data_IF_127412176630
#
_entry.id   IF_127412176630
#
_cell.length_a   1.000
_cell.length_b   1.000
_cell.length_c   1.000
_cell.angle_alpha   90.00
_cell.angle_beta   90.00
_cell.angle_gamma   90.00
#
_symmetry.space_group_name_H-M   'P 1'
#
loop_
_entity.id
_entity.type
_entity.pdbx_description
1 polymer ?
#
# COMPACT_ATOMS: atom_id res chain seq x y z
N UNK A 1 -5.35 -36.81 1.56
CA UNK A 1 -5.69 -35.22 0.74
C UNK A 1 -5.15 -34.18 1.07
N UNK A 2 -4.25 -33.53 0.69
CA UNK A 2 -3.45 -32.47 1.18
C UNK A 2 -4.24 -31.33 1.20
N UNK A 3 -4.16 -30.65 2.79
CA UNK A 3 -4.64 -29.49 3.07
C UNK A 3 -3.94 -28.24 2.58
N UNK A 4 -4.50 -27.35 2.17
CA UNK A 4 -3.75 -26.13 1.72
C UNK A 4 -4.38 -25.08 2.94
N UNK A 5 -3.31 -24.23 3.16
CA UNK A 5 -4.03 -22.85 3.72
C UNK A 5 -4.59 -21.74 2.51
N UNK A 6 -4.59 -20.66 2.77
CA UNK A 6 -5.53 -19.72 1.90
C UNK A 6 -4.21 -18.61 2.05
N UNK A 7 -3.94 -18.45 0.34
CA UNK A 7 -3.39 -16.96 0.34
C UNK A 7 -3.34 -16.42 -0.91
N UNK A 8 -3.84 -15.40 -1.14
CA UNK A 8 -3.98 -14.59 -2.35
C UNK A 8 -2.20 -13.45 -2.49
N UNK A 9 -2.54 -13.91 -4.18
CA UNK A 9 -1.70 -13.53 -5.03
C UNK A 9 -2.76 -12.06 -5.96
N UNK A 10 -2.14 -11.50 -5.74
CA UNK A 10 -3.03 -10.13 -6.41
C UNK A 10 -2.67 -9.72 -7.97
N UNK A 11 -1.18 -9.57 -8.54
CA UNK A 11 -0.71 -9.89 -9.57
C UNK A 11 0.42 -10.58 -9.71
N UNK A 12 0.75 -10.98 -10.98
CA UNK A 12 1.30 -11.66 -11.17
C UNK A 12 3.18 -11.93 -10.75
N UNK A 13 3.53 -10.22 -11.28
CA UNK A 13 4.71 -9.59 -10.62
C UNK A 13 5.23 -9.86 -9.51
N UNK A 14 4.25 -9.74 -8.10
CA UNK A 14 4.33 -9.84 -7.11
C UNK A 14 5.10 -11.25 -7.00
N UNK A 15 6.19 -11.06 -5.88
CA UNK A 15 7.22 -11.78 -5.13
C UNK A 15 6.81 -11.91 -3.64
N UNK A 16 5.84 -11.83 -3.07
CA UNK A 16 5.36 -12.24 -2.20
C UNK A 16 3.69 -12.16 -2.55
N UNK A 17 3.26 -13.17 -1.35
CA UNK A 17 1.84 -14.09 -1.53
C UNK A 17 0.87 -13.11 -0.05
N UNK A 18 -0.45 -12.88 0.34
CA UNK A 18 -0.69 -12.47 1.37
C UNK A 18 -1.47 -13.65 2.16
N UNK A 19 -1.09 -14.14 3.17
CA UNK A 19 -1.96 -15.11 3.83
C UNK A 19 -3.35 -14.23 4.54
N UNK A 20 -4.44 -15.41 4.07
CA UNK A 20 -5.96 -14.60 4.24
C UNK A 20 -6.14 -15.44 5.67
N UNK A 21 -5.43 -16.69 6.20
CA UNK A 21 -5.67 -17.55 7.40
C UNK A 21 -4.21 -17.98 8.26
N UNK A 22 -4.34 -17.85 8.94
CA UNK A 22 -2.87 -18.06 9.95
C UNK A 22 -2.17 -19.45 9.09
N UNK A 23 -0.90 -19.43 8.89
CA UNK A 23 0.14 -20.73 8.02
C UNK A 23 1.08 -20.97 9.43
N UNK A 24 1.05 -22.53 9.78
CA UNK A 24 2.42 -22.80 10.54
C UNK A 24 3.43 -23.06 10.06
N UNK A 25 4.17 -23.16 10.69
CA UNK A 25 5.94 -23.55 10.35
C UNK A 25 5.39 -25.17 9.50
N UNK A 26 5.64 -25.29 8.23
CA UNK A 26 5.68 -26.70 7.43
C UNK A 26 4.37 -27.12 6.76
N UNK A 27 3.26 -26.02 7.01
CA UNK A 27 1.91 -26.32 6.32
C UNK A 27 2.11 -25.44 5.04
N UNK A 28 1.32 -26.22 3.97
CA UNK A 28 1.51 -25.51 2.55
C UNK A 28 -0.34 -24.70 2.40
N UNK A 29 0.53 -23.57 1.69
CA UNK A 29 -0.44 -22.57 0.74
C UNK A 29 -0.23 -22.95 -0.98
N UNK A 30 -1.38 -22.78 -1.45
CA UNK A 30 -1.13 -22.78 -2.77
C UNK A 30 -1.63 -21.26 -3.28
N UNK A 31 -0.58 -20.94 -4.26
CA UNK A 31 -0.47 -19.54 -4.85
C UNK A 31 -0.38 -19.54 -6.50
N UNK A 32 -1.50 -19.06 -7.31
CA UNK A 32 -1.48 -19.15 -8.30
C UNK A 32 -0.99 -20.97 -8.93
N UNK A 33 -1.59 -21.92 -8.09
CA UNK A 33 -1.07 -23.00 -8.77
C UNK A 33 0.25 -23.33 -8.13
N UNK A 34 0.91 -22.93 -7.62
CA UNK A 34 2.52 -22.48 -7.02
C UNK A 34 1.79 -23.26 -5.58
N UNK A 35 2.83 -24.50 -5.49
CA UNK A 35 2.72 -24.71 -3.98
C UNK A 35 4.21 -24.48 -2.99
N UNK A 36 3.84 -23.53 -1.90
CA UNK A 36 4.51 -22.46 -1.18
C UNK A 36 4.60 -23.43 0.28
N UNK A 37 5.45 -23.97 0.71
CA UNK A 37 5.55 -24.60 2.41
C UNK A 37 6.08 -23.09 3.14
N UNK A 38 5.45 -23.37 4.43
CA UNK A 38 5.59 -21.92 5.02
C UNK A 38 6.91 -22.50 5.95
N UNK A 39 8.02 -21.65 6.02
CA UNK A 39 9.22 -21.60 7.24
C UNK A 39 8.92 -21.77 8.59
N UNK A 40 8.15 -20.71 8.96
CA UNK A 40 8.18 -20.08 10.33
C UNK A 40 6.45 -19.66 10.23
N UNK A 41 5.69 -19.57 11.29
CA UNK A 41 4.45 -19.10 11.36
C UNK A 41 4.18 -17.51 10.50
N UNK A 42 3.44 -17.64 10.00
CA UNK A 42 2.87 -16.54 9.00
C UNK A 42 1.26 -16.38 9.53
N UNK A 43 1.76 -14.94 10.24
CA UNK A 43 0.07 -14.95 10.83
C UNK A 43 -1.15 -13.99 9.87
N UNK A 44 -2.36 -13.99 10.11
CA UNK A 44 -3.36 -13.87 8.95
C UNK A 44 -2.83 -12.47 8.51
N UNK A 45 -2.98 -11.90 7.03
CA UNK A 45 -2.67 -10.57 6.64
C UNK A 45 -1.59 -10.08 6.67
N UNK A 46 -0.64 -10.98 7.11
CA UNK A 46 1.01 -11.22 6.44
C UNK A 46 1.38 -11.38 5.34
N UNK A 47 2.88 -11.56 4.85
CA UNK A 47 2.98 -11.86 3.35
C UNK A 47 4.24 -12.92 3.72
N UNK A 48 4.16 -14.17 2.67
CA UNK A 48 4.66 -15.40 2.67
C UNK A 48 5.79 -14.63 1.29
N UNK A 49 7.19 -15.16 1.05
CA UNK A 49 7.71 -15.43 -0.01
C UNK A 49 7.87 -16.04 -0.77
N UNK A 50 6.96 -15.86 -2.05
CA UNK A 50 6.81 -17.08 -3.22
C UNK A 50 8.32 -17.06 -4.14
N UNK A 51 8.69 -16.17 -3.95
CA UNK A 51 10.24 -16.75 -4.56
C UNK A 51 10.98 -16.64 -3.67
N UNK A 52 12.44 -16.73 -3.93
CA UNK A 52 14.03 -16.59 -2.79
C UNK A 52 13.82 -14.69 -3.74
N UNK A 53 14.22 -14.21 -2.55
CA UNK A 53 14.54 -13.03 -3.07
C UNK A 53 15.78 -12.44 -2.32
N UNK A 54 16.87 -11.86 -3.04
CA UNK A 54 17.76 -11.68 -2.84
C UNK A 54 18.54 -10.30 -2.15
N UNK A 55 19.09 -10.02 -1.10
CA UNK A 55 20.01 -9.17 -0.01
C UNK A 55 19.59 -7.86 -1.14
N UNK A 56 18.87 -7.00 -0.71
CA UNK A 56 18.71 -5.62 -1.94
C UNK A 56 17.88 -5.71 -3.16
N UNK A 57 17.36 -6.96 -3.55
CA UNK A 57 16.62 -6.94 -4.22
C UNK A 57 14.93 -6.31 -3.51
N UNK A 58 13.83 -6.20 -4.73
CA UNK A 58 12.48 -5.04 -4.79
C UNK A 58 11.78 -5.84 -3.96
N UNK A 59 10.61 -6.14 -2.83
CA UNK A 59 9.84 -5.91 -2.32
C UNK A 59 7.97 -5.92 -3.05
N UNK A 60 7.60 -6.63 -4.29
CA UNK A 60 6.63 -6.63 -4.68
C UNK A 60 5.34 -7.16 -4.69
N UNK A 61 4.54 -5.40 -4.35
CA UNK A 61 3.32 -6.50 -3.64
C UNK A 61 1.88 -5.49 -4.56
N UNK A 62 1.34 -6.66 -5.20
CA UNK A 62 0.10 -5.92 -5.66
C UNK A 62 0.71 -4.89 -7.10
N UNK A 63 1.72 -5.59 -7.74
CA UNK A 63 2.36 -5.35 -8.77
C UNK A 63 2.83 -3.82 -8.87
N UNK A 64 3.42 -3.04 -7.51
CA UNK A 64 4.23 -1.82 -6.92
C UNK A 64 5.05 -2.74 -5.73
N UNK A 65 6.10 -1.36 -6.35
CA UNK A 65 7.66 -1.74 -4.82
C UNK A 65 7.21 -1.50 -3.70
N UNK A 66 7.31 -2.03 -2.39
CA UNK A 66 6.98 -1.74 -1.14
C UNK A 66 7.94 -1.59 0.17
N UNK A 67 8.79 -1.88 -0.92
CA UNK A 67 10.57 -1.96 -0.02
C UNK A 67 11.34 -2.94 -0.85
N UNK A 68 12.31 -2.92 0.05
CA UNK A 68 13.89 -3.78 -0.48
C UNK A 68 14.08 -5.03 0.62
N UNK A 69 14.26 -6.25 0.24
CA UNK A 69 15.24 -6.72 0.91
C UNK A 69 16.22 -6.61 1.92
N UNK A 70 16.78 -6.87 3.50
CA UNK A 70 17.53 -6.32 3.84
C UNK A 70 18.30 -7.61 4.02
N UNK A 71 18.03 -8.69 3.84
CA UNK A 71 18.79 -9.76 4.10
C UNK A 71 18.02 -11.10 2.91
N UNK A 72 18.78 -12.22 2.68
CA UNK A 72 18.51 -12.91 1.56
C UNK A 72 17.05 -13.82 2.59
N UNK A 73 15.94 -13.98 1.89
CA UNK A 73 14.55 -13.98 2.13
C UNK A 73 14.22 -15.18 1.49
N UNK A 74 14.38 -16.57 1.81
CA UNK A 74 13.75 -17.57 1.34
C UNK A 74 12.37 -17.57 0.61
N UNK A 75 12.13 -18.68 -0.21
CA UNK A 75 10.93 -19.24 -0.36
C UNK A 75 9.95 -19.77 0.83
N UNK A 76 8.76 -19.29 1.22
CA UNK A 76 8.20 -19.84 1.81
C UNK A 76 8.49 -19.00 3.63
N UNK A 77 9.36 -17.80 3.18
CA UNK A 77 9.41 -17.15 4.91
C UNK A 77 8.80 -16.31 4.76
N UNK A 78 8.21 -15.17 6.37
CA UNK A 78 7.47 -14.52 6.75
C UNK A 78 8.53 -13.44 5.99
N UNK A 79 7.86 -11.96 5.51
CA UNK A 79 8.13 -11.03 4.97
C UNK A 79 7.61 -9.82 5.68
N UNK A 80 8.53 -8.92 6.34
CA UNK A 80 7.62 -7.84 7.29
C UNK A 80 9.40 -7.38 7.76
N UNK A 81 8.81 -6.39 8.74
CA UNK A 81 10.29 -5.24 8.56
C UNK A 81 11.27 -5.61 9.43
N UNK A 82 11.43 -7.36 9.97
CA UNK A 82 12.63 -7.87 10.43
C UNK A 82 13.49 -7.69 8.98
N UNK A 83 12.95 -8.55 7.93
CA UNK A 83 13.93 -8.20 6.86
C UNK A 83 13.28 -7.58 5.54
N UNK A 84 12.56 -6.25 5.58
CA UNK A 84 12.68 -5.63 4.17
C UNK A 84 12.49 -4.23 5.32
N UNK A 85 13.44 -3.09 4.11
CA UNK A 85 13.54 -1.72 4.29
C UNK A 85 12.59 -1.49 3.78
N UNK A 86 11.61 0.18 4.33
CA UNK A 86 10.94 0.48 3.36
C UNK A 86 11.46 1.71 3.30
N UNK A 87 12.15 2.49 1.74
CA UNK A 87 12.45 2.99 1.17
C UNK A 87 11.65 3.76 0.82
N UNK A 88 10.26 4.17 0.58
CA UNK A 88 9.29 4.75 0.13
C UNK A 88 9.27 6.20 0.57
N UNK A 89 9.94 6.93 1.61
CA UNK A 89 10.23 8.04 1.86
C UNK A 89 11.61 8.50 1.06
N UNK A 90 12.34 7.71 0.66
CA UNK A 90 13.76 8.12 0.09
C UNK A 90 13.33 8.61 -1.58
N UNK A 91 12.08 7.90 -2.26
CA UNK A 91 11.95 6.92 -3.40
C UNK A 91 10.86 8.43 -3.57
N UNK A 92 10.04 9.12 -2.71
CA UNK A 92 9.06 10.12 -2.94
C UNK A 92 10.13 11.78 -3.10
N UNK A 93 10.86 11.37 -2.40
CA UNK A 93 11.89 12.37 -1.78
C UNK A 93 12.77 12.80 -3.02
N UNK A 94 13.09 11.95 -4.15
CA UNK A 94 13.54 11.82 -5.09
C UNK A 94 12.61 12.29 -6.34
N UNK A 95 11.67 11.50 -6.37
CA UNK A 95 10.48 11.62 -7.28
C UNK A 95 9.59 13.32 -7.18
N UNK A 96 10.08 13.95 -6.03
CA UNK A 96 9.26 14.82 -5.97
C UNK A 96 10.30 15.92 -5.95
N UNK A 97 11.50 16.01 -6.22
CA UNK A 97 13.26 16.51 -6.58
C UNK A 97 12.97 16.70 -8.09
N UNK A 98 12.70 15.52 -8.95
CA UNK A 98 12.84 15.35 -10.25
C UNK A 98 11.26 16.05 -10.65
N UNK A 99 10.54 16.18 -10.20
CA UNK A 99 9.34 16.94 -10.46
C UNK A 99 9.36 17.95 -10.72
N UNK A 100 9.92 18.42 -8.91
CA UNK A 100 10.33 20.41 -9.10
C UNK A 100 10.96 20.67 -9.75
N UNK A 101 11.82 19.64 -10.46
CA UNK A 101 13.35 20.28 -11.54
C UNK A 101 12.29 20.45 -12.84
N UNK A 102 11.70 19.48 -12.99
CA UNK A 102 10.81 19.80 -14.55
C UNK A 102 9.78 20.52 -14.69
N UNK A 103 9.63 21.22 -13.79
CA UNK A 103 8.02 22.10 -13.64
C UNK A 103 8.07 23.01 -11.97
N UNK A 104 9.03 23.75 -11.92
CA UNK A 104 9.31 24.61 -10.64
C UNK A 104 7.82 25.31 -10.48
N UNK A 105 7.37 26.08 -11.37
CA UNK A 105 5.85 26.56 -11.00
C UNK A 105 5.03 25.94 -10.98
N UNK A 106 4.73 24.57 -11.44
CA UNK A 106 3.24 23.60 -11.83
C UNK A 106 3.15 22.91 -10.46
N UNK A 107 4.05 23.24 -9.30
CA UNK A 107 3.71 22.43 -7.86
C UNK A 107 3.72 23.45 -7.13
N UNK A 108 2.87 24.41 -7.18
CA UNK A 108 2.62 25.73 -5.97
C UNK A 108 1.33 24.96 -6.28
N UNK A 109 1.37 24.18 -5.19
CA UNK A 109 -0.02 23.76 -4.78
C UNK A 109 -1.57 24.55 -4.13
N UNK A 110 -0.55 26.01 -4.18
CA UNK A 110 -1.53 27.05 -3.62
C UNK A 110 -2.93 27.02 -5.16
N UNK A 111 -3.93 26.37 -5.17
CA UNK A 111 -4.82 26.24 -5.44
C UNK A 111 -5.56 28.01 -6.16
N UNK A 112 -4.83 28.59 -6.84
CA UNK A 112 -5.22 29.92 -7.35
C UNK A 112 -6.51 30.13 -7.87
N UNK A 113 -7.32 29.63 -7.23
CA UNK A 113 -9.36 29.51 -7.78
C UNK A 113 -9.20 30.96 -8.62
N UNK A 114 -8.94 31.04 -9.80
CA UNK A 114 -9.25 32.24 -10.29
C UNK A 114 -10.64 32.49 -10.67
N UNK A 115 -11.13 31.51 -10.50
CA UNK A 115 -12.92 31.61 -10.92
C UNK A 115 -13.59 32.65 -9.77
N UNK A 116 -13.85 33.68 -10.40
CA UNK A 116 -14.94 34.63 -9.48
C UNK A 116 -16.65 34.06 -9.36
N UNK A 117 -16.63 34.14 -7.98
CA UNK A 117 -18.06 33.29 -7.72
C UNK A 117 -19.23 34.24 -8.43
N UNK A 118 -19.15 34.81 -8.84
CA UNK A 118 -20.05 34.88 -10.15
C UNK A 118 -19.91 33.96 -11.70
N UNK A 119 -18.48 33.80 -12.44
CA UNK A 119 -18.37 33.23 -13.00
C UNK A 119 -18.86 31.59 -12.75
N UNK A 120 -19.10 30.93 -11.57
CA UNK A 120 -19.18 29.71 -11.23
C UNK A 120 -21.21 29.67 -11.00
N UNK A 121 -21.60 30.29 -11.10
CA UNK A 121 -23.21 30.28 -10.59
C UNK A 121 -23.35 29.87 -9.20
N UNK A 122 -22.28 30.09 -8.70
CA UNK A 122 -23.15 29.34 -7.21
C UNK A 122 -23.74 30.09 -6.31
N UNK A 123 -24.99 29.55 -5.96
CA UNK A 123 -25.69 30.57 -4.62
C UNK A 123 -25.19 31.12 -3.91
N UNK A 124 -25.51 32.54 -3.41
CA UNK A 124 -25.39 32.85 -2.23
C UNK A 124 -25.08 32.40 -1.26
N UNK A 125 -25.77 31.59 -0.36
CA UNK A 125 -26.08 30.97 0.59
C UNK A 125 -26.05 29.61 0.12
N UNK A 126 -25.69 28.51 1.09
CA UNK A 126 -25.99 27.42 0.87
C UNK A 126 -26.25 26.37 2.29
N UNK A 127 -26.86 25.29 2.55
CA UNK A 127 -27.96 24.73 3.38
C UNK A 127 -26.37 24.13 3.82
N UNK A 128 -25.92 24.05 5.24
CA UNK A 128 -25.29 23.53 5.68
C UNK A 128 -25.54 22.75 7.23
N UNK A 129 -24.96 21.84 7.95
CA UNK A 129 -24.77 21.22 8.95
C UNK A 129 -24.13 22.06 9.88
N UNK A 130 -24.62 22.33 11.18
CA UNK A 130 -23.42 22.75 12.31
C UNK A 130 -23.10 22.04 13.10
N UNK A 131 -21.70 21.69 13.46
CA UNK A 131 -21.11 20.75 14.27
C UNK A 131 -21.10 21.38 15.75
N UNK A 132 -21.22 20.27 16.36
CA UNK A 132 -20.61 20.36 17.86
C UNK A 132 -19.64 21.00 18.62
N UNK A 133 -18.70 21.42 17.32
CA UNK A 133 -17.46 22.19 17.93
C UNK A 133 -17.97 23.46 17.04
N UNK A 134 -19.04 23.86 16.44
CA UNK A 134 -19.65 25.23 16.20
C UNK A 134 -19.26 25.38 14.58
N UNK A 135 -18.27 24.45 14.05
CA UNK A 135 -17.92 24.45 12.36
C UNK A 135 -19.21 24.16 11.87
N UNK A 136 -19.08 24.66 10.54
CA UNK A 136 -20.16 24.40 9.58
C UNK A 136 -19.72 22.97 8.30
N UNK A 137 -20.64 22.43 8.10
CA UNK A 137 -20.09 21.75 6.97
C UNK A 137 -21.14 21.46 5.82
N UNK A 138 -21.21 21.33 4.57
CA UNK A 138 -22.07 21.15 3.21
C UNK A 138 -21.58 19.74 3.61
N UNK A 139 -21.60 18.79 3.89
CA UNK A 139 -21.79 17.20 3.61
C UNK A 139 -21.67 16.57 4.93
N UNK A 140 -22.40 15.78 5.75
CA UNK A 140 -21.98 15.12 6.88
C UNK A 140 -21.61 13.70 5.95
N UNK A 141 -20.29 13.44 5.41
CA UNK A 141 -19.48 12.59 5.16
C UNK A 141 -18.07 11.84 6.12
N UNK A 142 -18.21 11.09 6.03
CA UNK A 142 -17.16 10.03 7.03
C UNK A 142 -15.68 9.94 5.57
N UNK A 143 -14.88 10.42 5.74
CA UNK A 143 -14.09 9.96 4.44
C UNK A 143 -12.75 8.97 5.18
N UNK A 144 -13.12 7.65 4.94
CA UNK A 144 -12.25 6.78 5.70
C UNK A 144 -10.81 6.50 4.63
N UNK A 145 -10.04 6.69 4.85
CA UNK A 145 -8.85 6.46 4.41
C UNK A 145 -8.38 5.63 4.41
N UNK A 146 -8.12 4.24 4.13
CA UNK A 146 -7.59 2.95 4.08
C UNK A 146 -5.94 3.45 3.56
N UNK A 147 -4.98 3.35 4.36
CA UNK A 147 -3.72 3.03 4.18
C UNK A 147 -3.92 1.90 3.19
N UNK A 148 -3.07 1.02 1.94
CA UNK A 148 -2.59 -0.18 1.56
C UNK A 148 -1.75 -0.14 1.89
N UNK A 149 -0.82 0.69 2.33
CA UNK A 149 0.77 0.33 2.84
C UNK A 149 0.40 0.00 4.40
N UNK A 150 0.48 -1.92 4.47
CA UNK A 150 1.19 -2.55 6.02
C UNK A 150 2.33 -3.17 5.77
N UNK A 151 3.47 -2.93 6.21
CA UNK A 151 4.52 -3.05 5.62
C UNK A 151 4.76 -4.18 7.46
#
# INVERSE_FOLDING_TARGET
MKIYKKSMLIEESDNVAVAVEPIQAGECTLVAGEEITANEYIKEGHKIARTDIEKGAEIIKYGVHIGVATQFIKKGDWVHEHNVYDDFEEINREQRAYYRSMAPDAMDYTIHHKYKKEELGLPETIMGYKRADGSFGIRNQVVVILSLIHI
#
